data_IF_524281384658
#
_entry.id   IF_524281384658
#
_cell.length_a   1.000
_cell.length_b   1.000
_cell.length_c   1.000
_cell.angle_alpha   90.00
_cell.angle_beta   90.00
_cell.angle_gamma   90.00
#
_symmetry.space_group_name_H-M   'P 1'
#
loop_
_entity.id
_entity.type
_entity.pdbx_description
1 polymer ?
#
# COMPACT_ATOMS: atom_id res chain seq x y z
N UNK A 1 2.83 -18.45 6.61
CA UNK A 1 3.04 -17.45 6.49
C UNK A 1 3.82 -17.23 4.92
N UNK A 2 3.91 -17.58 3.64
CA UNK A 2 3.81 -16.97 2.66
C UNK A 2 4.61 -16.15 2.47
N UNK A 3 4.95 -15.80 1.01
CA UNK A 3 6.48 -14.89 0.84
C UNK A 3 5.96 -13.88 0.44
N UNK A 4 5.70 -12.85 1.45
CA UNK A 4 5.01 -11.34 1.20
C UNK A 4 5.25 -10.84 0.32
N UNK A 5 7.00 -10.85 -0.04
CA UNK A 5 7.75 -9.92 -1.24
C UNK A 5 6.77 -10.48 -2.20
N UNK A 6 6.61 -11.96 -2.56
CA UNK A 6 6.12 -12.12 -4.00
C UNK A 6 4.49 -12.04 -3.82
N UNK A 7 3.67 -11.65 -3.10
CA UNK A 7 2.33 -11.35 -2.86
C UNK A 7 2.60 -10.12 -3.26
N UNK A 8 2.85 -9.24 -2.77
CA UNK A 8 3.60 -7.80 -3.44
C UNK A 8 3.87 -7.55 -4.90
N UNK A 9 4.94 -8.48 -5.18
CA UNK A 9 5.39 -8.25 -6.68
C UNK A 9 4.31 -9.33 -8.01
N UNK A 10 3.36 -10.35 -7.19
CA UNK A 10 2.35 -10.80 -8.07
C UNK A 10 1.16 -9.36 -7.91
N UNK A 11 0.81 -8.59 -7.26
CA UNK A 11 -0.04 -7.52 -7.25
C UNK A 11 0.10 -6.60 -7.90
N UNK A 12 1.59 -6.09 -7.89
CA UNK A 12 2.05 -4.68 -8.86
C UNK A 12 1.91 -5.46 -10.30
N UNK A 13 2.29 -6.36 -10.07
CA UNK A 13 2.05 -7.25 -11.92
C UNK A 13 0.90 -7.47 -12.39
N UNK A 14 -0.08 -7.16 -11.89
CA UNK A 14 -1.27 -7.34 -11.95
C UNK A 14 -1.49 -5.80 -12.28
N UNK A 15 -1.19 -4.40 -12.29
CA UNK A 15 -1.46 -3.58 -11.80
C UNK A 15 -1.37 -2.50 -13.61
N UNK A 16 -2.35 -1.84 -13.85
CA UNK A 16 -1.68 -1.35 -14.89
C UNK A 16 -1.40 0.08 -15.08
N UNK A 17 -0.99 0.33 -16.19
CA UNK A 17 -0.08 1.22 -16.58
C UNK A 17 1.37 2.19 -15.04
N UNK A 18 1.42 1.43 -14.78
CA UNK A 18 2.68 1.24 -13.86
C UNK A 18 3.63 2.12 -14.29
N UNK A 19 4.38 2.86 -13.39
CA UNK A 19 5.72 3.68 -13.91
C UNK A 19 6.58 4.04 -12.75
N UNK A 20 6.48 3.66 -11.66
CA UNK A 20 7.40 3.92 -10.61
C UNK A 20 6.89 2.69 -9.64
N UNK A 21 7.82 2.10 -8.91
CA UNK A 21 7.20 1.07 -7.89
C UNK A 21 8.69 2.11 -6.07
N UNK A 22 8.23 2.19 -5.19
CA UNK A 22 8.87 2.73 -4.23
C UNK A 22 9.38 1.46 -3.81
N UNK A 23 10.48 1.70 -2.84
CA UNK A 23 11.06 0.40 -2.01
C UNK A 23 10.38 0.26 -1.07
N UNK A 24 10.71 -1.60 -0.77
CA UNK A 24 9.94 -2.05 0.27
C UNK A 24 10.42 -1.77 1.73
N UNK A 25 9.20 -1.53 2.47
CA UNK A 25 9.29 -1.01 3.85
C UNK A 25 8.73 -1.79 4.74
N UNK A 26 9.00 -2.51 5.73
CA UNK A 26 8.64 -3.21 7.02
C UNK A 26 7.93 -2.21 8.26
N UNK A 27 7.02 -2.93 8.97
CA UNK A 27 6.28 -1.87 9.37
C UNK A 27 5.64 -3.04 11.31
N UNK A 28 6.30 -3.19 12.14
CA UNK A 28 6.15 -3.82 13.48
C UNK A 28 4.64 -3.75 12.95
N UNK A 29 3.97 -5.29 13.84
CA UNK A 29 2.23 -4.76 13.70
C UNK A 29 2.12 -4.39 15.32
N UNK A 30 1.22 -3.34 15.00
CA UNK A 30 0.73 -2.42 16.65
C UNK A 30 -0.05 -3.41 17.14
N UNK A 31 0.35 -3.33 18.28
CA UNK A 31 -0.94 -4.37 19.16
C UNK A 31 -1.16 -5.65 19.00
N UNK A 32 -0.54 -6.01 17.99
CA UNK A 32 -0.46 -7.97 17.53
C UNK A 32 -0.12 -8.82 18.40
N UNK A 33 -0.29 -10.07 18.21
CA UNK A 33 0.39 -10.48 19.52
C UNK A 33 1.77 -11.18 19.41
N UNK A 34 2.44 -11.51 20.38
CA UNK A 34 4.05 -11.83 20.24
C UNK A 34 4.59 -13.08 18.98
N UNK A 35 5.09 -12.54 17.82
CA UNK A 35 5.61 -13.53 17.43
C UNK A 35 5.12 -13.52 15.72
N UNK A 36 4.09 -12.37 15.77
CA UNK A 36 3.71 -11.81 14.67
C UNK A 36 4.37 -11.36 13.76
N UNK A 37 4.69 -11.71 12.36
CA UNK A 37 5.86 -11.37 11.16
C UNK A 37 5.27 -9.65 11.50
N UNK A 38 6.04 -8.94 10.71
CA UNK A 38 6.28 -7.00 10.21
C UNK A 38 5.73 -7.62 8.99
N UNK A 39 4.77 -6.42 8.87
CA UNK A 39 4.23 -5.92 7.29
C UNK A 39 5.10 -5.48 6.21
N UNK A 40 4.83 -5.81 5.02
CA UNK A 40 5.46 -5.10 4.13
C UNK A 40 5.21 -4.08 3.47
N UNK A 41 5.44 -3.16 3.05
CA UNK A 41 4.68 -2.14 2.41
C UNK A 41 5.69 -1.24 1.46
N UNK A 42 4.78 -0.95 0.06
CA UNK A 42 5.52 0.01 -0.97
C UNK A 42 4.03 0.41 -1.23
N UNK A 43 4.73 2.05 -1.93
CA UNK A 43 3.63 2.57 -2.98
C UNK A 43 4.08 2.21 -4.50
N UNK A 44 3.07 2.81 -5.09
CA UNK A 44 2.84 2.01 -6.46
C UNK A 44 2.73 3.78 -7.19
N UNK A 45 2.92 3.85 -8.26
CA UNK A 45 2.41 4.99 -9.00
C UNK A 45 1.81 4.87 -10.53
N UNK A 46 0.93 4.97 -10.72
CA UNK A 46 0.17 4.65 -11.77
C UNK A 46 0.09 5.57 -12.91
N UNK A 47 0.55 5.77 -14.15
CA UNK A 47 0.13 6.76 -15.21
C UNK A 47 -1.20 6.13 -15.68
N UNK A 48 -2.35 7.03 -15.66
CA UNK A 48 -3.42 5.97 -16.34
C UNK A 48 -4.44 7.24 -16.70
N UNK A 49 -5.42 6.88 -17.74
CA UNK A 49 -6.78 7.29 -17.48
C UNK A 49 -8.15 7.03 -16.53
N UNK A 50 -7.89 5.75 -15.96
CA UNK A 50 -8.87 5.20 -15.13
C UNK A 50 -9.28 6.43 -14.24
N UNK A 51 -10.65 6.14 -13.86
CA UNK A 51 -10.97 6.63 -12.55
C UNK A 51 -10.67 6.29 -11.16
N UNK A 52 -11.38 7.11 -10.51
CA UNK A 52 -11.06 6.33 -8.71
C UNK A 52 -11.93 5.09 -8.90
N UNK A 53 -12.80 5.24 -9.16
CA UNK A 53 -13.61 4.00 -8.99
C UNK A 53 -13.52 2.74 -9.59
N UNK A 54 -12.71 2.84 -11.25
CA UNK A 54 -12.03 1.96 -11.79
C UNK A 54 -10.92 1.62 -10.76
N UNK A 55 -10.03 2.47 -10.41
CA UNK A 55 -8.71 2.20 -9.85
C UNK A 55 -8.98 0.92 -8.27
N UNK A 56 -10.32 1.53 -7.85
CA UNK A 56 -10.50 1.13 -6.92
C UNK A 56 -11.35 -0.83 -7.11
N UNK A 57 -12.13 -1.19 -8.22
CA UNK A 57 -11.70 -2.37 -8.73
C UNK A 57 -10.83 -3.04 -9.05
N UNK A 58 -9.19 -2.32 -9.56
CA UNK A 58 -8.27 -3.15 -9.92
C UNK A 58 -7.61 -3.46 -8.29
N UNK A 59 -7.59 -2.75 -8.02
CA UNK A 59 -7.18 -2.91 -6.56
C UNK A 59 -7.83 -3.92 -5.67
N UNK A 60 -9.25 -4.08 -5.94
CA UNK A 60 -10.20 -5.18 -5.75
C UNK A 60 -9.70 -6.40 -6.33
N UNK A 61 -9.50 -6.62 -6.88
CA UNK A 61 -9.40 -7.63 -8.30
C UNK A 61 -7.55 -8.17 -7.36
N UNK A 62 -6.84 -7.32 -7.50
CA UNK A 62 -5.58 -7.67 -6.82
C UNK A 62 -5.57 -8.31 -5.13
N UNK A 63 -6.21 -8.29 -4.47
CA UNK A 63 -6.79 -8.66 -3.09
C UNK A 63 -7.27 -9.60 -3.19
N UNK A 64 -8.54 -9.49 -4.13
CA UNK A 64 -9.24 -11.44 -4.11
C UNK A 64 -8.13 -12.41 -4.80
N UNK A 65 -7.33 -11.96 -6.22
CA UNK A 65 -6.45 -12.81 -6.65
C UNK A 65 -5.19 -13.44 -5.41
N UNK A 66 -4.35 -12.26 -4.41
CA UNK A 66 -3.94 -13.09 -3.81
C UNK A 66 -4.47 -14.06 -2.61
N UNK A 67 -6.13 -13.78 -2.17
CA UNK A 67 -6.59 -14.51 -1.34
C UNK A 67 -6.58 -16.14 -1.99
N UNK A 68 -7.19 -16.24 -3.42
CA UNK A 68 -7.02 -16.97 -4.35
C UNK A 68 -6.26 -18.31 -4.25
N UNK A 69 -4.83 -17.76 -4.12
CA UNK A 69 -3.19 -18.58 -4.06
C UNK A 69 -3.20 -18.71 -2.56
N UNK A 70 -3.73 -17.84 -1.47
CA UNK A 70 -3.59 -18.36 -0.70
C UNK A 70 -3.93 -19.75 0.25
N UNK A 71 -2.80 -19.90 0.93
CA UNK A 71 -3.08 -22.05 1.33
C UNK A 71 -3.67 -21.97 2.37
N UNK A 72 -2.89 -21.20 3.21
CA UNK A 72 -3.82 -21.03 4.99
C UNK A 72 -4.63 -20.46 5.30
N UNK A 73 -6.01 -20.73 5.58
CA UNK A 73 -7.23 -20.14 5.63
C UNK A 73 -7.32 -19.44 6.91
N UNK A 74 -6.57 -19.19 7.91
CA UNK A 74 -6.99 -18.97 9.30
C UNK A 74 -5.60 -17.73 9.21
N UNK A 75 -4.80 -17.44 8.62
CA UNK A 75 -3.82 -16.48 8.61
C UNK A 75 -3.85 -15.29 8.67
N UNK A 76 -3.73 -13.86 8.21
CA UNK A 76 -3.91 -12.80 8.71
C UNK A 76 -4.21 -12.66 6.96
N UNK A 77 -4.97 -11.80 6.80
CA UNK A 77 -4.84 -11.17 5.28
C UNK A 77 -3.75 -10.98 4.56
N UNK A 78 -3.80 -11.67 3.27
CA UNK A 78 -2.68 -12.05 2.35
C UNK A 78 -2.21 -10.62 2.08
N UNK A 79 -3.27 -10.03 1.34
CA UNK A 79 -2.88 -8.37 0.46
C UNK A 79 -3.65 -7.31 1.17
N UNK A 80 -3.39 -6.09 1.00
CA UNK A 80 -3.97 -4.84 1.62
C UNK A 80 -3.64 -3.82 -0.08
N UNK A 81 -4.62 -3.75 -0.89
CA UNK A 81 -4.52 -2.71 -1.70
C UNK A 81 -5.13 -1.66 -1.50
N UNK A 82 -4.55 -0.24 -1.29
CA UNK A 82 -5.88 1.07 -0.96
C UNK A 82 -5.22 1.99 -2.59
N UNK A 83 -6.49 2.87 -2.80
CA UNK A 83 -6.08 4.03 -3.79
C UNK A 83 -5.38 5.09 -2.49
N UNK A 84 -4.34 5.80 -2.96
CA UNK A 84 -3.87 6.76 -1.95
C UNK A 84 -4.71 8.27 -2.69
N UNK A 85 -4.03 8.06 -3.98
CA UNK A 85 -4.56 9.82 -4.49
C UNK A 85 -4.92 9.18 -6.01
N UNK A 86 -5.80 10.02 -6.34
CA UNK A 86 -5.79 10.08 -8.27
C UNK A 86 -5.46 11.08 -8.70
N UNK A 87 -4.39 12.33 -9.17
CA UNK A 87 -4.85 13.47 -9.42
C UNK A 87 -5.02 14.51 -8.19
N UNK A 88 -5.63 15.37 -8.42
CA UNK A 88 -6.40 16.33 -7.68
C UNK A 88 -8.00 15.99 -7.37
N UNK A 89 -8.40 14.60 -7.92
CA UNK A 89 -9.29 14.25 -7.27
C UNK A 89 -10.34 14.09 -6.21
N UNK A 90 -11.23 14.46 -5.80
CA UNK A 90 -11.36 14.22 -4.45
C UNK A 90 -12.74 13.47 -4.76
N UNK A 91 -13.00 12.08 -4.09
CA UNK A 91 -14.09 11.15 -4.00
C UNK A 91 -14.38 11.25 -2.25
N UNK A 92 -15.88 10.97 -2.34
CA UNK A 92 -16.44 10.85 -0.55
C UNK A 92 -17.57 9.98 -0.50
N UNK A 93 -17.18 8.94 -0.61
CA UNK A 93 -18.80 8.02 -1.04
C UNK A 93 -18.57 6.99 0.10
N UNK A 94 -19.33 6.04 0.64
CA UNK A 94 -19.65 5.26 1.57
C UNK A 94 -18.00 3.86 1.68
N UNK A 95 -17.60 3.67 -0.09
CA UNK A 95 -16.45 2.77 -0.10
C UNK A 95 -15.76 3.02 -0.36
N UNK A 96 -15.52 4.71 -1.08
CA UNK A 96 -14.51 4.74 -1.50
C UNK A 96 -13.76 6.63 -1.08
N UNK A 97 -12.87 6.80 -0.70
CA UNK A 97 -12.48 7.84 -0.22
C UNK A 97 -11.31 8.11 -0.59
N UNK A 98 -11.05 9.43 -1.54
CA UNK A 98 -9.63 10.04 -2.43
C UNK A 98 -9.78 11.36 -2.18
N UNK A 99 -8.64 12.02 -1.08
CA UNK A 99 -7.52 11.19 -1.10
C UNK A 99 -7.65 10.58 0.00
N UNK A 100 -7.33 9.14 0.35
CA UNK A 100 -7.18 8.30 1.53
C UNK A 100 -7.25 9.15 2.78
N UNK A 101 -8.13 8.97 3.71
CA UNK A 101 -8.78 9.51 4.60
C UNK A 101 -7.34 9.46 6.10
N UNK A 102 -7.00 8.38 6.06
CA UNK A 102 -5.81 8.22 7.08
C UNK A 102 -4.05 8.16 6.18
N UNK A 103 -3.96 8.45 5.01
CA UNK A 103 -2.82 8.12 4.48
C UNK A 103 -1.57 9.34 5.28
N UNK A 104 -1.92 10.29 5.47
CA UNK A 104 -1.12 11.43 6.07
C UNK A 104 -0.79 11.13 7.59
N UNK A 105 -1.23 10.48 7.93
CA UNK A 105 -1.07 10.06 9.64
C UNK A 105 -0.50 8.87 9.80
N UNK A 106 -0.02 8.16 8.54
CA UNK A 106 0.78 6.59 8.64
C UNK A 106 2.23 6.61 8.21
N UNK A 107 3.45 6.67 8.58
CA UNK A 107 4.87 7.01 7.98
C UNK A 107 4.87 5.53 7.27
N UNK A 108 3.90 4.22 7.11
CA UNK A 108 4.16 3.29 6.78
C UNK A 108 3.61 3.44 5.09
N UNK A 109 2.88 4.61 4.97
CA UNK A 109 2.29 5.54 3.82
C UNK A 109 3.65 6.27 3.49
N UNK A 110 3.40 7.07 4.29
CA UNK A 110 4.37 8.95 3.86
C UNK A 110 6.12 8.59 3.29
N UNK A 111 6.21 7.24 4.21
CA UNK A 111 8.03 7.11 4.20
C UNK A 111 7.83 6.51 2.43
N UNK A 112 7.59 4.99 2.34
CA UNK A 112 7.51 4.68 0.65
C UNK A 112 7.08 5.86 0.00
N UNK A 113 5.99 7.13 -0.04
CA UNK A 113 4.84 7.63 -0.68
C UNK A 113 6.61 8.67 -1.06
N UNK A 114 7.64 8.72 -0.35
CA UNK A 114 8.55 9.69 -0.48
C UNK A 114 9.30 9.47 -1.41
N UNK A 115 9.61 8.44 -1.32
CA UNK A 115 10.71 7.33 -2.72
C UNK A 115 10.08 8.06 -3.83
N UNK A 116 8.82 7.97 -4.10
CA UNK A 116 8.47 8.84 -5.47
C UNK A 116 7.95 9.73 -5.82
N UNK A 117 7.74 10.43 -4.37
CA UNK A 117 6.84 12.00 -4.96
C UNK A 117 7.21 12.61 -3.41
N UNK A 118 8.08 13.09 -2.96
CA UNK A 118 8.52 13.68 -1.67
C UNK A 118 8.17 15.02 -1.74
N UNK A 119 7.86 15.98 -2.60
CA UNK A 119 7.16 16.95 -2.57
C UNK A 119 5.69 16.71 -2.05
N UNK A 120 5.03 16.08 -2.58
CA UNK A 120 3.27 15.60 -1.41
C UNK A 120 3.83 15.13 -0.28
N UNK A 121 4.80 14.65 0.46
CA UNK A 121 4.67 14.49 2.06
C UNK A 121 5.44 15.52 2.84
N UNK A 122 5.86 16.85 2.37
CA UNK A 122 6.79 17.30 2.85
C UNK A 122 5.92 18.29 4.07
N UNK A 123 4.86 18.24 3.46
CA UNK A 123 3.82 19.11 4.81
C UNK A 123 3.43 18.20 5.58
N UNK A 124 3.63 16.95 5.61
CA UNK A 124 3.05 16.17 6.62
C UNK A 124 3.99 15.25 7.57
N UNK A 125 5.16 15.62 7.33
CA UNK A 125 6.33 14.74 8.34
C UNK A 125 6.42 15.31 9.65
N UNK A 126 6.37 14.39 10.48
CA UNK A 126 6.66 14.90 11.63
C UNK A 126 7.98 14.08 12.27
N UNK A 127 8.17 14.15 13.49
CA UNK A 127 9.70 13.93 13.91
C UNK A 127 9.46 11.76 14.17
N UNK A 128 8.17 11.91 14.49
CA UNK A 128 7.87 10.44 14.73
C UNK A 128 7.07 9.50 13.50
N UNK A 129 6.79 10.23 12.45
CA UNK A 129 6.08 9.27 11.25
C UNK A 129 6.43 8.22 10.85
N UNK A 130 7.91 8.06 10.65
CA UNK A 130 8.92 7.36 10.41
C UNK A 130 8.96 5.87 11.21
N UNK A 131 8.53 6.70 12.55
CA UNK A 131 9.14 5.37 13.77
C UNK A 131 8.71 4.03 13.21
N UNK A 132 9.07 3.27 13.91
CA UNK A 132 8.67 1.82 13.40
C UNK A 132 8.86 1.25 12.15
N UNK A 133 9.33 1.89 10.83
CA UNK A 133 8.94 1.67 9.54
C UNK A 133 10.57 1.82 8.95
N UNK A 134 11.09 0.59 8.75
CA UNK A 134 12.60 0.01 8.52
C UNK A 134 12.52 0.05 6.81
N UNK A 135 13.70 -0.02 6.10
CA UNK A 135 13.72 -0.03 4.50
C UNK A 135 14.01 -1.69 4.40
N UNK A 136 13.65 -2.20 3.56
CA UNK A 136 13.28 -3.70 3.27
C UNK A 136 14.15 -3.83 1.96
N UNK A 137 14.23 -3.17 0.96
CA UNK A 137 15.05 -3.02 -0.33
C UNK A 137 14.44 -3.25 -1.42
N UNK A 138 14.53 -3.32 -2.57
CA UNK A 138 13.54 -3.48 -3.56
C UNK A 138 13.09 -4.37 -4.02
N UNK A 139 11.82 -4.17 -4.62
CA UNK A 139 10.72 -5.21 -4.86
C UNK A 139 11.59 -6.22 -5.85
#
# INVERSE_FOLDING_TARGET
MGDRRAYIRDAVGRLPDVVAVSHLYETDPMGGPPGQGAFLNCVVELRTARTPRELLAVAQAAEAAAERVRVERWGPRTLDVDVLLVGDEVVDEPDLTVPHPRMWERGFVLVPLADLAPELVVGHLTTDIGRGVRPAGPL
#
